data_IF_160460110916
#
_entry.id   IF_160460110916
#
_cell.length_a   1.000
_cell.length_b   1.000
_cell.length_c   1.000
_cell.angle_alpha   90.00
_cell.angle_beta   90.00
_cell.angle_gamma   90.00
#
_symmetry.space_group_name_H-M   'P 1'
#
loop_
_entity.id
_entity.type
_entity.pdbx_description
1 polymer ?
#
# COMPACT_ATOMS: atom_id res chain seq x y z
N UNK A 1 -42.05 -30.51 -34.76
CA UNK A 1 -40.06 -30.16 -34.79
C UNK A 1 -40.32 -29.58 -33.52
N UNK A 2 -41.15 -28.12 -34.04
CA UNK A 2 -41.04 -27.38 -33.30
C UNK A 2 -40.67 -27.37 -31.03
N UNK A 3 -41.92 -27.96 -30.72
CA UNK A 3 -41.63 -28.30 -29.50
C UNK A 3 -39.75 -29.13 -29.00
N UNK A 4 -39.47 -30.08 -29.67
CA UNK A 4 -38.03 -30.38 -29.16
C UNK A 4 -36.92 -29.37 -29.40
N UNK A 5 -37.00 -28.65 -30.19
CA UNK A 5 -35.68 -27.20 -29.96
C UNK A 5 -36.17 -26.57 -28.63
N UNK A 6 -37.18 -26.24 -28.59
CA UNK A 6 -36.86 -25.36 -27.17
C UNK A 6 -36.62 -25.96 -25.47
N UNK A 7 -36.58 -27.44 -25.79
CA UNK A 7 -36.03 -28.12 -24.98
C UNK A 7 -34.62 -28.24 -24.79
N UNK A 8 -33.77 -28.15 -26.31
CA UNK A 8 -32.38 -28.25 -26.00
C UNK A 8 -31.59 -26.99 -25.82
N UNK A 9 -32.27 -25.79 -25.90
CA UNK A 9 -31.91 -24.20 -25.97
C UNK A 9 -31.82 -23.44 -23.81
N UNK A 10 -33.20 -24.47 -23.41
CA UNK A 10 -33.30 -24.40 -22.16
C UNK A 10 -31.73 -25.20 -21.23
N UNK A 11 -31.82 -26.52 -21.46
CA UNK A 11 -30.27 -27.18 -20.93
C UNK A 11 -29.30 -26.81 -21.05
N UNK A 12 -28.98 -26.01 -22.61
CA UNK A 12 -27.96 -25.21 -22.35
C UNK A 12 -27.18 -24.26 -21.49
N UNK A 13 -27.95 -23.40 -21.12
CA UNK A 13 -28.02 -22.22 -20.45
C UNK A 13 -28.41 -22.51 -19.12
N UNK A 14 -28.12 -23.71 -18.26
CA UNK A 14 -27.64 -24.06 -16.79
C UNK A 14 -26.18 -24.69 -16.59
N UNK A 15 -25.35 -24.89 -17.74
CA UNK A 15 -24.32 -25.12 -17.58
C UNK A 15 -23.16 -24.14 -17.30
N UNK A 16 -23.59 -22.48 -17.78
CA UNK A 16 -23.02 -21.69 -17.78
C UNK A 16 -23.13 -21.08 -16.50
N UNK A 17 -23.34 -21.57 -15.20
CA UNK A 17 -23.13 -20.70 -13.82
C UNK A 17 -21.45 -21.07 -13.64
N UNK A 18 -20.49 -19.50 -13.84
CA UNK A 18 -19.73 -19.33 -13.42
C UNK A 18 -19.69 -19.90 -11.71
N UNK A 19 -19.02 -20.53 -11.37
CA UNK A 19 -19.19 -20.93 -9.71
C UNK A 19 -18.19 -19.81 -9.12
N UNK A 20 -19.01 -19.08 -8.58
CA UNK A 20 -18.36 -17.73 -7.79
C UNK A 20 -17.69 -18.10 -6.76
N UNK A 21 -16.86 -18.63 -7.08
CA UNK A 21 -15.96 -19.71 -5.84
C UNK A 21 -15.35 -17.90 -4.80
N UNK A 22 -15.71 -18.27 -3.31
CA UNK A 22 -15.76 -17.81 -2.69
C UNK A 22 -14.37 -17.27 -1.99
N UNK A 23 -13.78 -16.48 -1.89
CA UNK A 23 -12.47 -16.13 -1.84
C UNK A 23 -11.95 -17.04 -0.14
N UNK A 24 -10.46 -18.01 -0.69
CA UNK A 24 -9.95 -18.55 0.36
C UNK A 24 -10.03 -17.89 1.72
N UNK A 25 -10.60 -17.88 3.06
CA UNK A 25 -10.01 -17.32 4.17
C UNK A 25 -8.66 -17.36 4.82
N UNK A 26 -7.96 -16.56 4.94
CA UNK A 26 -6.19 -16.59 4.84
C UNK A 26 -6.44 -16.92 6.29
N UNK A 27 -6.08 -17.89 7.19
CA UNK A 27 -5.98 -17.74 8.61
C UNK A 27 -5.12 -16.77 9.26
N UNK A 28 -5.38 -16.53 10.41
CA UNK A 28 -4.75 -15.19 11.57
C UNK A 28 -3.94 -15.89 11.43
N UNK A 29 -2.31 -14.95 11.83
CA UNK A 29 -1.16 -15.50 12.43
C UNK A 29 -0.02 -15.63 11.48
N UNK A 30 1.39 -15.89 12.03
CA UNK A 30 2.44 -16.22 11.09
C UNK A 30 2.08 -17.56 10.20
N UNK A 31 2.55 -17.48 8.57
CA UNK A 31 2.92 -18.30 8.10
C UNK A 31 3.95 -19.36 8.58
N UNK A 32 5.32 -18.05 9.50
CA UNK A 32 6.44 -18.68 9.82
C UNK A 32 6.27 -18.93 11.05
N UNK A 33 7.21 -19.97 11.47
CA UNK A 33 7.58 -20.23 12.98
C UNK A 33 8.81 -18.93 13.88
N UNK A 34 9.09 -18.86 12.73
CA UNK A 34 10.83 -17.90 12.91
C UNK A 34 10.31 -16.51 11.94
N UNK A 35 11.18 -15.93 12.56
CA UNK A 35 10.89 -14.13 11.78
C UNK A 35 11.30 -13.88 10.49
N UNK A 36 11.12 -14.05 9.30
CA UNK A 36 11.77 -13.47 8.18
C UNK A 36 13.12 -12.72 8.39
N UNK A 37 14.21 -13.01 7.67
CA UNK A 37 15.10 -12.57 7.24
C UNK A 37 15.03 -10.80 7.36
N UNK A 38 15.31 -9.82 8.48
CA UNK A 38 15.49 -8.29 8.75
C UNK A 38 16.34 -7.99 7.46
N UNK A 39 16.27 -7.06 6.11
CA UNK A 39 16.87 -6.69 5.71
C UNK A 39 18.05 -5.42 6.51
N UNK A 40 19.71 -5.83 5.72
CA UNK A 40 20.62 -5.08 6.25
C UNK A 40 20.25 -3.58 6.34
N UNK A 41 19.60 -2.96 4.95
CA UNK A 41 19.17 -1.74 5.51
C UNK A 41 18.46 -1.14 6.79
N UNK A 42 17.86 -2.06 7.16
CA UNK A 42 17.34 -1.48 8.21
C UNK A 42 17.86 -1.85 9.50
N UNK A 43 18.78 -2.87 9.27
CA UNK A 43 19.22 -3.34 10.69
C UNK A 43 20.96 -2.12 10.88
N UNK A 44 20.95 -1.03 9.71
CA UNK A 44 22.17 -0.20 9.56
C UNK A 44 21.47 1.36 9.98
N UNK A 45 20.07 1.37 9.61
CA UNK A 45 19.50 2.67 9.93
C UNK A 45 18.77 2.33 11.72
N UNK A 46 18.82 1.24 11.95
CA UNK A 46 18.84 1.18 13.58
C UNK A 46 19.81 1.35 14.34
N UNK A 47 21.06 0.69 13.89
CA UNK A 47 22.14 0.85 14.30
C UNK A 47 22.90 2.65 14.34
N UNK A 48 22.75 3.43 13.00
CA UNK A 48 22.71 4.89 12.74
C UNK A 48 22.03 5.64 13.82
N UNK A 49 21.40 5.76 14.36
CA UNK A 49 20.45 5.99 15.35
C UNK A 49 20.28 5.65 16.95
N UNK A 50 21.24 4.58 17.29
CA UNK A 50 22.05 4.50 18.03
C UNK A 50 20.57 3.24 19.17
N UNK A 51 19.87 2.90 18.35
CA UNK A 51 18.65 1.92 19.08
C UNK A 51 18.36 0.65 18.70
N UNK A 52 17.62 -0.01 19.07
CA UNK A 52 16.91 -1.72 18.65
C UNK A 52 15.75 -1.56 17.87
N UNK A 53 15.67 -2.88 17.14
CA UNK A 53 14.21 -3.06 16.90
C UNK A 53 13.00 -3.01 18.16
N UNK A 54 12.96 -3.53 19.24
CA UNK A 54 12.60 -4.00 20.50
C UNK A 54 12.37 -2.70 21.30
N UNK A 55 13.50 -1.26 21.46
CA UNK A 55 13.27 -0.10 21.86
C UNK A 55 12.37 0.58 20.95
N UNK A 56 12.56 0.41 19.43
CA UNK A 56 11.56 1.14 18.44
C UNK A 56 9.96 0.89 18.59
N UNK A 57 9.96 -0.52 18.39
CA UNK A 57 8.50 -1.28 18.97
C UNK A 57 8.10 -0.51 20.53
N UNK A 58 8.92 -0.32 21.65
CA UNK A 58 7.71 0.37 22.74
C UNK A 58 8.09 1.27 22.81
N UNK A 59 8.51 2.14 21.84
CA UNK A 59 8.41 3.63 21.60
C UNK A 59 6.69 3.90 20.98
N UNK A 60 7.09 2.97 19.40
CA UNK A 60 5.49 3.70 18.78
C UNK A 60 4.73 2.46 19.50
N UNK A 61 4.55 1.77 20.35
CA UNK A 61 3.73 1.38 21.48
C UNK A 61 3.26 2.37 22.49
N UNK A 62 4.26 2.68 22.90
CA UNK A 62 3.99 3.92 24.20
C UNK A 62 3.44 4.98 23.22
N UNK A 63 3.38 5.37 22.06
CA UNK A 63 2.69 6.58 21.71
C UNK A 63 1.19 6.34 21.56
N UNK A 64 1.07 4.94 21.06
CA UNK A 64 -0.53 4.30 21.00
C UNK A 64 -1.02 4.18 22.10
N UNK A 65 -0.28 3.97 23.26
CA UNK A 65 -1.16 3.95 24.56
C UNK A 65 -1.15 5.02 25.07
N UNK A 66 -0.83 6.11 24.94
CA UNK A 66 -0.74 7.06 25.60
C UNK A 66 -1.65 8.27 24.96
N UNK A 67 -2.05 8.28 23.84
CA UNK A 67 -2.61 9.57 22.70
C UNK A 67 -4.05 8.53 22.09
N UNK A 68 -4.68 8.57 23.32
CA UNK A 68 -6.41 8.38 23.04
C UNK A 68 -7.18 8.80 22.30
N UNK A 69 -6.49 9.91 21.32
CA UNK A 69 -7.25 10.90 20.31
C UNK A 69 -7.30 10.16 19.27
N UNK A 70 -5.69 9.85 19.01
CA UNK A 70 -5.02 9.02 17.86
C UNK A 70 -5.79 7.74 17.32
N UNK A 71 -6.12 7.26 18.68
CA UNK A 71 -7.14 5.69 18.83
C UNK A 71 -8.35 5.69 18.25
N UNK A 72 -8.47 6.66 19.12
CA UNK A 72 -10.27 7.18 18.44
C UNK A 72 -10.31 7.51 17.15
N UNK A 73 -9.04 8.15 16.42
CA UNK A 73 -8.95 8.84 15.25
C UNK A 73 -8.88 7.31 14.30
N UNK A 74 -7.80 6.52 14.44
CA UNK A 74 -7.64 4.99 13.65
C UNK A 74 -8.72 4.54 13.42
N UNK A 75 -9.14 4.27 15.10
CA UNK A 75 -10.86 3.06 14.71
C UNK A 75 -12.45 3.75 13.83
N UNK A 76 -12.31 5.50 14.05
CA UNK A 76 -13.04 5.77 13.24
C UNK A 76 -12.79 5.65 11.30
N UNK A 77 -11.44 6.30 11.52
CA UNK A 77 -11.25 5.83 9.87
C UNK A 77 -10.90 4.07 9.49
N UNK A 78 -10.60 3.84 10.29
CA UNK A 78 -10.60 2.13 9.81
C UNK A 78 -12.31 1.86 9.68
N UNK A 79 -13.09 1.80 10.80
CA UNK A 79 -14.63 1.70 10.07
C UNK A 79 -15.18 2.53 9.12
N UNK A 80 -15.05 3.23 8.83
CA UNK A 80 -14.96 4.28 7.33
C UNK A 80 -14.49 3.13 6.51
N UNK A 81 -13.15 2.76 6.25
CA UNK A 81 -13.14 2.19 5.24
C UNK A 81 -13.32 0.65 5.23
N UNK A 82 -14.40 -0.10 6.28
CA UNK A 82 -14.58 -1.51 6.29
C UNK A 82 -13.30 -2.64 6.44
N UNK A 83 -12.53 -1.87 7.75
CA UNK A 83 -11.48 -2.72 7.65
C UNK A 83 -11.42 -2.84 9.26
N UNK A 84 -10.74 -3.95 9.84
CA UNK A 84 -10.29 -3.74 11.73
C UNK A 84 -9.01 -2.74 11.88
N UNK A 85 -9.67 -2.21 12.93
CA UNK A 85 -8.54 -0.87 13.07
C UNK A 85 -6.88 -1.73 13.61
N UNK A 86 -6.95 -2.75 13.93
CA UNK A 86 -5.11 -3.60 14.05
C UNK A 86 -4.59 -3.53 12.48
N UNK A 87 -5.23 -3.52 11.12
CA UNK A 87 -4.49 -2.97 9.83
C UNK A 87 -4.04 -1.70 10.20
N UNK A 88 -4.17 -0.95 10.80
CA UNK A 88 -3.93 0.38 10.30
C UNK A 88 -2.74 0.35 11.54
N UNK A 89 -2.93 -0.31 12.43
CA UNK A 89 -2.16 -0.06 13.75
C UNK A 89 -0.90 -1.10 13.54
N UNK A 90 -1.16 -1.94 12.63
CA UNK A 90 0.17 -2.84 11.73
C UNK A 90 1.23 -2.37 11.05
N UNK A 91 0.22 -1.68 9.57
CA UNK A 91 1.05 -0.54 9.32
C UNK A 91 2.10 0.47 10.00
N UNK A 92 1.07 1.14 10.82
CA UNK A 92 2.13 2.07 11.85
C UNK A 92 3.37 1.18 12.53
N UNK A 93 3.16 0.40 12.89
CA UNK A 93 3.79 -0.50 14.33
C UNK A 93 5.24 -0.81 13.47
N UNK A 94 4.93 -1.89 11.90
CA UNK A 94 5.80 -1.97 11.49
C UNK A 94 6.77 -1.22 10.86
N UNK A 95 6.25 0.02 9.77
CA UNK A 95 6.71 1.04 9.54
C UNK A 95 7.93 1.97 10.83
N UNK A 96 7.27 2.25 12.17
CA UNK A 96 7.89 2.47 13.11
C UNK A 96 8.89 1.52 14.00
N UNK A 97 8.91 0.53 13.81
CA UNK A 97 10.00 -0.72 14.35
C UNK A 97 10.98 -0.71 13.38
N UNK A 98 10.90 -0.94 12.20
CA UNK A 98 11.88 -0.97 10.92
C UNK A 98 12.36 -0.70 10.03
N UNK A 99 12.09 1.11 9.50
CA UNK A 99 12.18 1.93 8.49
C UNK A 99 12.73 3.21 9.43
N UNK A 100 11.62 3.33 10.32
CA UNK A 100 11.89 5.14 10.76
C UNK A 100 11.80 4.98 12.31
N UNK A 101 11.94 6.10 13.28
CA UNK A 101 12.06 6.34 14.91
C UNK A 101 10.13 7.35 14.62
N UNK A 102 9.57 6.53 15.56
CA UNK A 102 8.71 7.50 15.83
C UNK A 102 8.73 8.63 16.96
N UNK A 103 8.19 9.71 16.52
CA UNK A 103 8.24 11.05 17.03
C UNK A 103 7.21 10.70 18.34
N UNK A 104 7.61 11.36 19.41
CA UNK A 104 7.08 11.35 21.06
C UNK A 104 5.72 11.43 20.46
N UNK A 105 5.12 12.41 19.87
CA UNK A 105 3.97 13.55 19.93
C UNK A 105 3.16 13.67 18.49
N UNK A 106 2.08 13.38 18.33
CA UNK A 106 0.85 13.80 16.91
C UNK A 106 1.73 15.86 16.69
N UNK A 107 1.76 16.20 17.86
CA UNK A 107 2.05 17.82 17.33
C UNK A 107 3.46 18.06 16.81
N UNK A 108 4.48 16.87 16.68
CA UNK A 108 5.26 17.61 15.72
C UNK A 108 5.24 17.10 14.68
N UNK A 109 4.49 16.13 14.03
CA UNK A 109 4.00 15.82 12.48
C UNK A 109 3.27 17.31 12.03
N UNK A 110 2.53 17.64 12.99
CA UNK A 110 1.83 19.02 12.43
C UNK A 110 2.82 19.90 12.15
N UNK A 111 3.76 20.36 13.13
CA UNK A 111 4.98 21.35 12.33
C UNK A 111 6.00 21.18 11.56
N UNK A 112 5.74 20.08 11.10
CA UNK A 112 6.58 19.40 10.11
C UNK A 112 5.77 19.76 9.04
N UNK A 113 4.20 19.16 8.69
CA UNK A 113 3.32 19.13 7.60
C UNK A 113 3.47 20.96 7.29
N UNK A 114 3.45 21.92 8.40
CA UNK A 114 2.88 23.08 7.79
C UNK A 114 4.57 23.85 7.41
N UNK A 115 5.54 23.46 7.72
CA UNK A 115 7.24 23.95 7.00
C UNK A 115 7.09 23.36 5.41
N UNK A 116 6.67 22.41 5.04
CA UNK A 116 6.70 22.40 3.57
C UNK A 116 5.18 23.30 2.82
N UNK A 117 4.25 23.90 3.38
CA UNK A 117 3.48 24.68 3.08
C UNK A 117 4.22 25.85 2.53
N UNK A 118 5.70 26.17 3.24
CA UNK A 118 6.34 27.46 2.82
C UNK A 118 7.43 27.34 1.47
N UNK A 119 7.62 25.83 1.39
CA UNK A 119 8.20 25.31 0.57
C UNK A 119 7.81 25.40 -0.61
N UNK A 120 8.82 25.75 -2.12
CA UNK A 120 8.55 25.30 -3.45
C UNK A 120 8.69 23.98 -4.01
N UNK A 121 7.51 23.04 -3.83
CA UNK A 121 8.02 21.78 -4.44
C UNK A 121 7.77 21.73 -5.97
N UNK A 122 8.63 20.85 -6.25
CA UNK A 122 8.31 20.24 -7.55
C UNK A 122 8.29 18.85 -7.92
N UNK A 123 8.00 18.30 -8.34
CA UNK A 123 7.81 16.60 -8.19
C UNK A 123 8.47 16.91 -10.08
N UNK A 124 9.83 16.10 -10.04
CA UNK A 124 10.68 16.55 -11.31
C UNK A 124 11.85 15.45 -11.01
N UNK A 125 12.20 15.17 -12.28
CA UNK A 125 13.15 14.43 -12.34
C UNK A 125 14.60 15.08 -13.56
N UNK A 126 15.59 15.48 -13.03
CA UNK A 126 16.80 15.91 -14.36
C UNK A 126 15.97 17.53 -14.43
N UNK A 127 15.06 18.01 -13.82
CA UNK A 127 14.51 19.01 -14.30
C UNK A 127 13.87 19.20 -14.93
N UNK A 128 12.59 18.19 -15.36
CA UNK A 128 11.64 17.45 -16.03
C UNK A 128 10.73 17.40 -15.09
N UNK A 129 9.02 18.21 -14.92
CA UNK A 129 8.54 17.86 -14.40
C UNK A 129 7.35 16.57 -14.77
N UNK A 130 7.37 15.71 -13.58
CA UNK A 130 6.54 14.72 -14.20
C UNK A 130 5.32 14.74 -14.77
N UNK A 131 4.52 15.87 -14.71
CA UNK A 131 3.43 16.39 -15.46
C UNK A 131 4.02 16.55 -16.95
N UNK A 132 4.46 16.98 -17.26
CA UNK A 132 5.62 16.73 -18.75
C UNK A 132 6.06 15.26 -19.06
N UNK A 133 6.67 14.66 -18.42
CA UNK A 133 7.01 13.18 -18.37
C UNK A 133 6.18 12.27 -18.90
N UNK A 134 5.26 12.33 -18.41
CA UNK A 134 4.17 11.72 -18.66
C UNK A 134 3.43 11.63 -19.81
N UNK A 135 3.49 13.03 -20.73
CA UNK A 135 2.90 13.63 -22.05
C UNK A 135 3.42 12.28 -22.83
N UNK A 136 5.06 11.43 -22.68
CA UNK A 136 5.51 10.69 -23.61
C UNK A 136 4.69 9.66 -24.52
N UNK A 137 5.40 9.27 -25.58
CA UNK A 137 4.19 8.30 -26.57
C UNK A 137 4.12 7.22 -25.36
N UNK A 138 5.13 6.80 -24.73
CA UNK A 138 5.41 5.56 -24.21
C UNK A 138 4.04 5.41 -23.11
N UNK A 139 3.38 6.51 -22.88
CA UNK A 139 2.41 6.57 -22.03
C UNK A 139 0.97 6.78 -22.58
N UNK A 140 0.66 6.56 -23.94
CA UNK A 140 -0.16 6.66 -24.43
C UNK A 140 -0.97 5.66 -24.16
N UNK A 141 -0.67 4.21 -23.57
CA UNK A 141 -1.59 3.44 -23.02
C UNK A 141 -2.68 3.35 -21.74
N UNK A 142 -2.02 4.82 -21.29
CA UNK A 142 -2.50 4.80 -19.88
C UNK A 142 -3.31 6.05 -20.09
N UNK A 143 -3.82 6.48 -21.77
CA UNK A 143 -4.26 7.75 -21.83
C UNK A 143 -6.22 7.28 -21.44
N UNK A 144 -6.98 8.02 -21.00
CA UNK A 144 -8.42 7.51 -20.71
C UNK A 144 -8.74 7.05 -19.60
N UNK A 145 -7.33 6.64 -18.71
CA UNK A 145 -7.73 5.86 -17.63
C UNK A 145 -7.91 7.18 -16.17
N UNK A 146 -9.12 6.89 -15.95
CA UNK A 146 -9.86 8.26 -14.70
C UNK A 146 -9.82 7.82 -13.35
N UNK A 147 -9.60 6.32 -13.27
CA UNK A 147 -9.52 6.07 -12.06
C UNK A 147 -7.81 6.23 -10.96
N UNK A 148 -7.75 6.94 -9.98
CA UNK A 148 -6.06 7.42 -9.63
C UNK A 148 -5.60 6.47 -9.31
N UNK A 149 -5.72 5.41 -8.67
CA UNK A 149 -5.23 3.79 -8.56
C UNK A 149 -4.72 3.66 -10.25
N UNK A 150 -5.46 3.55 -11.14
CA UNK A 150 -5.14 2.57 -12.43
C UNK A 150 -4.76 3.77 -13.01
N UNK A 151 -4.51 4.57 -13.23
CA UNK A 151 -3.64 5.62 -14.18
C UNK A 151 -2.27 5.50 -13.55
N UNK A 152 -1.86 5.40 -11.81
CA UNK A 152 -0.70 5.88 -11.59
C UNK A 152 0.10 4.61 -11.80
N UNK A 153 -1.14 3.59 -11.29
CA UNK A 153 -0.13 2.07 -11.81
C UNK A 153 0.35 2.19 -13.27
N UNK A 154 -0.75 2.22 -13.98
CA UNK A 154 -0.05 2.16 -15.40
C UNK A 154 0.86 2.63 -15.89
N UNK A 155 1.03 4.61 -15.45
CA UNK A 155 2.42 4.93 -15.81
C UNK A 155 3.43 4.21 -14.81
N UNK A 156 3.75 3.54 -13.58
CA UNK A 156 4.65 2.95 -12.92
C UNK A 156 5.09 1.83 -14.08
N UNK A 157 4.15 1.05 -14.57
CA UNK A 157 4.62 -0.26 -15.43
C UNK A 157 5.16 0.42 -16.64
N UNK A 158 4.49 1.70 -17.25
CA UNK A 158 5.26 2.27 -18.38
C UNK A 158 6.74 2.82 -18.02
N UNK A 159 7.13 3.15 -16.42
CA UNK A 159 8.34 3.55 -16.14
C UNK A 159 9.42 2.73 -15.93
N UNK A 160 8.59 1.33 -15.92
CA UNK A 160 8.98 0.00 -15.02
C UNK A 160 9.78 -0.90 -16.29
N UNK A 161 9.17 -0.74 -17.33
CA UNK A 161 8.98 -1.55 -18.35
C UNK A 161 10.03 -0.68 -19.57
N UNK A 162 9.97 0.70 -19.71
CA UNK A 162 10.81 1.66 -20.82
C UNK A 162 11.60 2.25 -20.45
N UNK A 163 11.65 2.58 -19.18
CA UNK A 163 12.98 3.80 -18.98
C UNK A 163 13.29 3.00 -17.84
N UNK A 164 13.39 2.79 -16.59
CA UNK A 164 13.98 2.46 -15.62
C UNK A 164 15.16 1.68 -15.28
N UNK A 165 16.40 2.05 -15.72
CA UNK A 165 17.82 1.87 -15.58
C UNK A 165 17.87 1.42 -17.41
N UNK A 166 17.41 2.25 -18.09
CA UNK A 166 17.28 2.36 -19.94
C UNK A 166 17.92 3.61 -20.39
N UNK A 167 18.33 3.76 -21.49
CA UNK A 167 18.75 5.16 -22.41
C UNK A 167 17.17 5.40 -23.41
N UNK A 168 16.53 6.55 -23.40
CA UNK A 168 15.82 6.58 -24.03
C UNK A 168 15.27 7.97 -24.74
N UNK A 169 15.77 7.92 -25.99
CA UNK A 169 15.99 9.79 -26.36
C UNK A 169 16.99 10.09 -26.33
N UNK A 170 18.07 9.57 -26.02
CA UNK A 170 19.53 9.92 -25.74
C UNK A 170 19.63 10.11 -24.15
N UNK A 171 18.41 10.42 -22.81
CA UNK A 171 18.60 10.67 -21.81
C UNK A 171 18.18 9.17 -21.03
N UNK A 172 19.87 8.88 -20.29
CA UNK A 172 19.61 7.79 -19.36
C UNK A 172 18.80 7.69 -18.21
N UNK A 173 17.48 6.94 -17.62
CA UNK A 173 16.99 7.27 -16.75
C UNK A 173 17.87 6.17 -15.65
N UNK A 174 17.66 6.56 -14.27
CA UNK A 174 18.04 5.93 -13.15
C UNK A 174 17.32 4.29 -12.93
N UNK A 175 18.33 3.09 -12.59
CA UNK A 175 17.20 2.06 -11.76
C UNK A 175 16.48 2.17 -10.86
N UNK A 176 15.76 3.34 -10.82
CA UNK A 176 14.90 2.98 -9.43
C UNK A 176 13.72 3.31 -9.70
N UNK A 177 12.56 3.08 -8.59
CA UNK A 177 11.15 3.42 -8.47
C UNK A 177 10.50 4.47 -9.08
N UNK A 178 9.54 4.99 -9.51
CA UNK A 178 9.07 5.92 -10.54
C UNK A 178 8.33 6.89 -9.44
N UNK A 179 8.10 6.73 -8.16
CA UNK A 179 7.70 7.08 -7.11
C UNK A 179 9.26 7.97 -6.47
N UNK A 180 10.69 7.26 -6.21
CA UNK A 180 11.48 7.41 -5.72
C UNK A 180 12.54 8.28 -7.18
N UNK A 181 12.31 8.70 -8.23
CA UNK A 181 12.47 9.39 -9.07
C UNK A 181 11.83 10.59 -9.49
N UNK A 182 10.52 10.65 -9.23
CA UNK A 182 9.82 12.11 -9.62
C UNK A 182 9.52 12.62 -8.28
N UNK A 183 9.13 12.20 -7.11
CA UNK A 183 8.05 12.53 -6.11
C UNK A 183 8.89 12.49 -4.94
N UNK A 184 10.49 13.08 -5.30
CA UNK A 184 10.82 13.16 -3.94
C UNK A 184 11.81 14.43 -3.55
N UNK A 185 11.44 15.93 -4.30
CA UNK A 185 12.24 16.63 -3.91
C UNK A 185 13.39 16.84 -3.61
N UNK A 186 13.60 16.35 -2.44
CA UNK A 186 14.54 16.71 -1.00
C UNK A 186 15.52 15.51 -0.92
N UNK A 187 15.01 13.90 -0.70
CA UNK A 187 15.82 13.02 -0.72
C UNK A 187 15.16 11.71 -1.30
N UNK A 188 15.92 10.80 -1.76
CA UNK A 188 15.14 9.67 -2.04
C UNK A 188 15.02 9.10 -1.31
N UNK A 189 13.67 8.36 -1.69
CA UNK A 189 13.63 6.98 -0.69
C UNK A 189 12.45 7.19 0.51
N UNK A 190 12.03 8.92 0.66
CA UNK A 190 11.32 9.10 1.77
C UNK A 190 9.92 9.00 1.81
N UNK A 191 9.44 8.38 3.38
CA UNK A 191 7.93 8.20 3.51
C UNK A 191 7.66 9.54 4.86
N UNK A 192 6.46 9.79 4.93
CA UNK A 192 6.43 11.09 5.70
C UNK A 192 5.18 10.59 7.01
N UNK A 193 4.76 11.08 7.90
CA UNK A 193 3.63 11.13 8.47
C UNK A 193 4.12 10.10 9.66
N UNK A 194 2.37 9.45 10.49
CA UNK A 194 2.78 8.66 10.96
C UNK A 194 2.71 7.34 10.66
N UNK A 195 1.92 7.54 8.55
CA UNK A 195 1.64 6.26 8.19
C UNK A 195 2.87 6.26 7.46
N UNK A 196 3.53 6.73 7.17
CA UNK A 196 4.83 6.65 6.34
C UNK A 196 4.79 6.25 5.04
N UNK A 197 3.94 7.39 4.54
CA UNK A 197 3.30 7.20 2.67
C UNK A 197 3.94 7.96 2.36
N UNK A 198 4.42 8.12 0.61
CA UNK A 198 5.04 8.47 0.16
C UNK A 198 3.71 9.11 -0.96
N UNK A 199 4.48 10.05 -1.66
CA UNK A 199 3.36 11.21 -2.94
C UNK A 199 3.14 10.39 -3.69
N UNK A 200 3.36 9.09 -4.58
CA UNK A 200 2.78 8.76 -5.31
C UNK A 200 1.44 7.58 -5.05
N UNK A 201 1.78 7.52 -3.54
CA UNK A 201 0.82 5.97 -2.94
C UNK A 201 -0.29 6.98 -2.93
N UNK A 202 -0.13 8.37 -2.02
CA UNK A 202 -1.43 9.56 -1.84
C UNK A 202 -2.43 9.71 -3.08
N UNK A 203 -1.31 9.91 -4.08
CA UNK A 203 -1.91 10.34 -5.40
C UNK A 203 -2.62 8.78 -6.03
N UNK A 204 -2.01 8.09 -5.85
CA UNK A 204 -2.75 6.48 -6.19
C UNK A 204 -4.59 6.66 -5.49
N UNK A 205 -4.36 6.97 -3.80
CA UNK A 205 -5.30 6.72 -3.28
C UNK A 205 -6.63 8.00 -3.40
N UNK A 206 -6.37 9.08 -4.29
CA UNK A 206 -6.72 10.30 -4.31
C UNK A 206 -8.33 9.76 -4.16
N UNK A 207 -8.92 9.20 -5.48
CA UNK A 207 -9.98 8.93 -5.44
C UNK A 207 -10.92 8.48 -4.17
N UNK A 208 -10.40 6.97 -4.60
CA UNK A 208 -11.04 6.13 -2.82
C UNK A 208 -11.20 6.92 -2.00
N UNK A 209 -9.85 7.73 -1.80
CA UNK A 209 -9.91 8.61 -0.42
C UNK A 209 -11.30 9.94 -0.47
N UNK A 210 -11.17 10.53 -1.35
CA UNK A 210 -12.24 11.64 -1.73
C UNK A 210 -13.77 10.99 -1.78
N UNK A 211 -13.74 9.94 -2.21
CA UNK A 211 -15.25 9.01 -2.16
C UNK A 211 -15.98 8.61 -0.43
N UNK A 212 -14.76 8.06 0.61
CA UNK A 212 -14.69 7.49 1.58
C UNK A 212 -14.91 8.46 2.45
N UNK A 213 -13.89 9.01 2.28
CA UNK A 213 -13.59 10.33 3.33
C UNK A 213 -13.89 11.65 3.28
N UNK A 214 -14.20 11.98 1.94
CA UNK A 214 -14.50 13.60 1.20
C UNK A 214 -13.16 14.86 1.26
N UNK A 215 -11.93 13.70 1.50
CA UNK A 215 -11.10 14.82 1.04
C UNK A 215 -10.88 15.67 -0.40
N UNK A 216 -10.83 16.52 -0.75
CA UNK A 216 -10.31 16.91 -1.84
C UNK A 216 -9.49 15.76 -2.60
N UNK A 217 -9.39 15.68 -4.29
CA UNK A 217 -8.43 14.71 -5.12
C UNK A 217 -7.56 15.69 -4.91
N UNK A 218 -6.42 14.93 -4.76
CA UNK A 218 -5.09 15.26 -4.95
C UNK A 218 -4.55 15.75 -6.19
N UNK A 219 -3.78 16.34 -6.62
CA UNK A 219 -3.41 17.02 -7.92
C UNK A 219 -1.53 16.67 -7.89
N UNK A 220 -1.25 16.04 -9.29
CA UNK A 220 0.01 16.11 -9.08
C UNK A 220 0.86 17.79 -9.12
N UNK A 221 0.15 18.34 -9.76
CA UNK A 221 0.92 19.73 -10.53
C UNK A 221 0.36 20.66 -9.27
N UNK A 222 -0.02 20.12 -7.76
CA UNK A 222 0.51 20.83 -6.53
C UNK A 222 0.86 19.75 -5.48
N UNK A 223 1.99 20.02 -5.94
CA UNK A 223 2.85 18.64 -4.52
C UNK A 223 2.74 19.67 -2.90
N UNK A 224 2.71 20.65 -2.92
CA UNK A 224 2.73 21.11 -1.80
C UNK A 224 1.40 20.18 -0.91
N UNK A 225 0.27 20.41 -1.27
CA UNK A 225 -1.16 20.07 -0.74
C UNK A 225 -1.03 18.49 -0.78
N UNK A 226 -0.21 17.60 -1.76
CA UNK A 226 0.48 16.54 -1.85
C UNK A 226 0.92 16.01 -0.20
N UNK A 227 2.33 16.72 -0.42
CA UNK A 227 3.13 16.31 0.94
C UNK A 227 2.65 17.24 2.36
N UNK A 228 1.81 18.11 2.41
CA UNK A 228 0.87 18.60 3.39
C UNK A 228 -0.08 17.11 3.65
N UNK A 229 -0.66 16.46 3.35
CA UNK A 229 -1.65 15.24 3.12
C UNK A 229 -1.16 14.27 3.63
N UNK A 230 -0.06 14.33 3.17
CA UNK A 230 1.38 12.51 3.69
C UNK A 230 2.10 13.02 5.27
N UNK A 231 1.87 14.03 5.54
CA UNK A 231 2.67 14.30 7.09
C UNK A 231 1.58 14.51 8.17
N UNK A 232 0.63 15.48 7.72
CA UNK A 232 -0.91 15.54 8.18
C UNK A 232 -1.31 14.45 9.06
N UNK A 233 -1.19 14.23 10.63
CA UNK A 233 -2.04 13.08 10.90
C UNK A 233 -3.27 12.92 10.43
N UNK A 234 -4.01 14.09 10.54
CA UNK A 234 -5.24 14.15 10.50
C UNK A 234 -5.40 13.59 8.69
N UNK A 235 -4.83 13.98 8.11
CA UNK A 235 -5.22 14.10 6.67
C UNK A 235 -4.49 12.15 5.92
N UNK A 236 -3.54 12.16 6.48
CA UNK A 236 -2.58 10.77 6.43
C UNK A 236 -3.55 9.59 6.62
N UNK A 237 -4.21 9.68 7.92
CA UNK A 237 -4.82 8.39 8.41
C UNK A 237 -5.93 7.72 6.83
N UNK A 238 -6.60 8.42 6.68
CA UNK A 238 -7.58 7.88 5.12
C UNK A 238 -6.99 7.24 4.44
N UNK A 239 -5.71 7.55 3.73
CA UNK A 239 -5.04 7.24 3.00
C UNK A 239 -4.37 6.17 3.28
N UNK A 240 -3.92 6.00 4.56
CA UNK A 240 -3.02 4.43 5.30
C UNK A 240 -4.34 3.14 4.97
N UNK A 241 -5.46 3.83 5.60
CA UNK A 241 -6.72 3.05 5.63
C UNK A 241 -7.16 2.65 4.16
N UNK A 242 -7.28 3.22 2.94
CA UNK A 242 -7.47 3.10 1.45
C UNK A 242 -6.53 2.10 0.78
N UNK A 243 -5.11 2.77 1.24
CA UNK A 243 -3.61 1.43 1.04
C UNK A 243 -4.10 0.11 1.17
N UNK A 244 -4.22 -0.07 3.05
CA UNK A 244 -4.50 -1.21 3.47
C UNK A 244 -6.74 -1.87 2.43
N UNK A 245 -7.51 -1.22 2.49
CA UNK A 245 -8.58 -1.85 1.85
C UNK A 245 -8.13 -2.01 0.27
N UNK A 246 -7.11 -1.23 -0.40
CA UNK A 246 -6.57 -1.66 -1.88
C UNK A 246 -6.01 -3.58 -1.93
N UNK A 247 -5.24 -3.35 -0.66
CA UNK A 247 -4.45 -4.76 -0.55
C UNK A 247 -5.32 -5.66 -0.11
N UNK A 248 -6.31 -5.79 1.15
CA UNK A 248 -7.14 -6.50 0.96
C UNK A 248 -8.25 -6.82 -0.71
N UNK A 249 -8.99 -6.12 -1.19
CA UNK A 249 -9.61 -6.31 -2.47
C UNK A 249 -8.94 -6.86 -3.78
N UNK A 250 -7.62 -6.12 -3.78
CA UNK A 250 -6.97 -7.01 -4.85
C UNK A 250 -6.48 -8.63 -4.49
N UNK A 251 -6.20 -9.21 -3.28
CA UNK A 251 -6.28 -10.58 -2.76
C UNK A 251 -7.31 -10.51 -2.82
N UNK A 252 -8.58 -10.55 -2.72
CA UNK A 252 -9.96 -11.31 -2.99
C UNK A 252 -9.99 -11.30 -3.94
N UNK A 253 -10.10 -10.52 -4.89
CA UNK A 253 -10.48 -10.15 -6.13
C UNK A 253 -9.72 -11.03 -7.33
N UNK A 254 -8.23 -10.76 -7.14
CA UNK A 254 -7.42 -11.46 -8.40
C UNK A 254 -6.91 -13.07 -7.59
N UNK A 255 -6.36 -12.90 -6.39
CA UNK A 255 -5.84 -14.11 -5.93
C UNK A 255 -6.55 -14.90 -5.03
N UNK A 256 -8.31 -14.59 -4.61
CA UNK A 256 -9.11 -15.46 -4.42
C UNK A 256 -8.79 -15.98 -2.99
N UNK A 257 -7.90 -14.69 -2.45
CA UNK A 257 -7.96 -14.91 -1.17
C UNK A 257 -8.25 -13.70 0.21
N UNK A 258 -9.16 -14.21 0.94
CA UNK A 258 -9.46 -12.95 2.00
C UNK A 258 -8.56 -13.00 3.02
N UNK A 259 -7.85 -11.81 3.08
CA UNK A 259 -6.67 -11.55 3.67
C UNK A 259 -7.31 -10.87 5.07
N UNK A 260 -8.35 -10.14 5.21
CA UNK A 260 -9.31 -9.34 5.98
C UNK A 260 -8.78 -9.48 7.55
N UNK A 261 -8.44 -10.86 7.88
CA UNK A 261 -8.11 -11.59 9.23
C UNK A 261 -6.89 -11.11 9.91
N UNK A 262 -6.27 -11.30 8.48
CA UNK A 262 -5.00 -10.93 9.37
C UNK A 262 -3.65 -9.60 9.11
N UNK A 263 -3.39 -8.86 10.12
CA UNK A 263 -3.06 -7.76 10.09
C UNK A 263 -1.90 -7.55 9.69
N UNK A 264 -0.69 -8.65 9.50
CA UNK A 264 0.54 -8.94 9.28
C UNK A 264 0.49 -9.41 7.87
N UNK A 265 -0.49 -9.84 6.84
CA UNK A 265 -0.76 -10.10 5.32
C UNK A 265 -0.29 -8.23 4.98
N UNK A 266 -1.64 -7.68 5.62
CA UNK A 266 -1.92 -6.18 5.30
C UNK A 266 -0.40 -5.32 5.27
N UNK A 267 0.08 -5.39 6.33
CA UNK A 267 1.09 -4.95 7.14
C UNK A 267 2.76 -5.27 6.45
N UNK A 268 2.57 -6.08 5.95
CA UNK A 268 3.45 -6.93 4.56
C UNK A 268 3.13 -6.03 3.33
N UNK A 269 2.19 -6.13 2.98
CA UNK A 269 1.96 -5.24 1.71
C UNK A 269 2.04 -4.12 1.84
N UNK A 270 1.42 -3.57 2.55
CA UNK A 270 1.44 -1.58 3.22
C UNK A 270 3.40 -1.74 3.00
N UNK A 271 4.47 -2.85 3.95
CA UNK A 271 5.79 -2.39 3.28
C UNK A 271 6.22 -2.42 1.89
N UNK A 272 5.58 -3.49 1.33
CA UNK A 272 6.44 -3.87 0.07
C UNK A 272 5.50 -3.23 -1.04
N UNK A 273 4.40 -2.85 -1.16
CA UNK A 273 3.62 -2.39 -2.28
C UNK A 273 3.09 -3.18 -3.38
N UNK A 274 2.72 -2.11 -4.25
CA UNK A 274 1.72 -3.19 -5.67
C UNK A 274 1.23 -4.55 -5.45
N UNK A 275 0.07 -3.91 -4.69
CA UNK A 275 -0.67 -5.44 -4.17
C UNK A 275 -1.42 -5.90 -5.04
N UNK A 276 -1.61 -5.62 -6.23
CA UNK A 276 -2.47 -6.22 -7.46
C UNK A 276 -1.30 -6.99 -8.30
N UNK A 277 -0.50 -6.62 -8.40
CA UNK A 277 0.95 -7.23 -9.00
C UNK A 277 1.20 -8.41 -8.28
N UNK A 278 1.08 -8.60 -7.03
CA UNK A 278 1.52 -9.59 -6.19
C UNK A 278 0.52 -10.12 -5.93
N UNK A 279 -0.87 -10.03 -6.00
CA UNK A 279 -2.08 -10.93 -6.06
C UNK A 279 -2.23 -11.98 -7.73
N UNK A 280 -1.45 -11.11 -8.84
CA UNK A 280 -1.88 -11.62 -9.79
C UNK A 280 -0.86 -12.86 -10.13
N UNK A 281 0.79 -12.56 -9.56
CA UNK A 281 1.73 -13.52 -9.31
C UNK A 281 1.47 -14.76 -8.22
N UNK A 282 0.75 -14.54 -7.29
CA UNK A 282 0.01 -15.40 -6.34
C UNK A 282 -0.82 -15.89 -7.14
N UNK A 283 -1.93 -15.84 -8.13
CA UNK A 283 -2.74 -16.35 -8.46
C UNK A 283 -2.37 -17.02 -9.76
N UNK A 284 -1.15 -16.45 -10.41
CA UNK A 284 -0.23 -17.51 -11.28
C UNK A 284 0.22 -18.64 -11.08
N UNK A 285 0.82 -18.48 -9.76
CA UNK A 285 1.53 -19.23 -8.97
C UNK A 285 0.66 -20.68 -8.50
N UNK A 286 -0.53 -20.33 -8.36
CA UNK A 286 -1.92 -21.32 -7.77
C UNK A 286 -2.12 -22.13 -8.89
N UNK A 287 -2.40 -21.13 -10.20
CA UNK A 287 -2.94 -21.87 -11.06
C UNK A 287 -1.65 -23.22 -11.72
N UNK A 288 -0.22 -22.65 -11.33
CA UNK A 288 0.28 -23.83 -11.77
C UNK A 288 0.11 -25.03 -10.93
N UNK A 289 0.62 -24.72 -9.92
CA UNK A 289 0.05 -25.73 -8.79
C UNK A 289 -1.62 -26.87 -8.48
N UNK A 290 -2.04 -26.16 -8.95
CA UNK A 290 -3.34 -26.33 -9.08
C UNK A 290 -3.25 -27.76 -10.43
N UNK A 291 -2.87 -27.27 -11.12
CA UNK A 291 -2.58 -28.28 -12.30
C UNK A 291 -1.59 -29.25 -12.63
N UNK A 292 -0.55 -28.77 -11.52
CA UNK A 292 0.18 -29.82 -11.16
C UNK A 292 -0.37 -31.12 -9.83
N UNK A 293 -1.57 -30.94 -9.16
CA UNK A 293 -2.34 -31.53 -7.94
C UNK A 293 -1.23 -31.11 -6.86
N UNK A 294 -0.58 -30.20 -6.94
CA UNK A 294 0.18 -29.74 -5.49
C UNK A 294 -0.78 -28.24 -4.54
N UNK A 295 -1.00 -28.41 -3.22
CA UNK A 295 -1.77 -27.41 -2.67
C UNK A 295 -1.46 -26.04 -2.97
N UNK A 296 -2.76 -24.79 -3.44
CA UNK A 296 -2.66 -23.75 -3.36
C UNK A 296 -1.57 -23.24 -2.02
N UNK A 297 -0.64 -22.18 -2.45
CA UNK A 297 0.52 -20.98 -1.40
C UNK A 297 -0.54 -20.38 -1.23
N UNK A 298 -0.60 -20.03 0.04
CA UNK A 298 -1.50 -19.31 0.99
C UNK A 298 -0.54 -18.03 1.09
N UNK A 299 -0.70 -16.20 0.91
CA UNK A 299 -0.21 -15.67 1.12
C UNK A 299 0.71 -15.86 2.44
N UNK A 300 2.03 -15.06 2.47
CA UNK A 300 2.81 -14.57 3.87
C UNK A 300 3.01 -13.57 3.77
N UNK A 301 3.78 -13.58 5.14
CA UNK A 301 4.49 -12.38 6.17
C UNK A 301 5.41 -12.19 5.57
N UNK A 302 5.67 -10.98 5.59
CA UNK A 302 7.52 -10.38 5.72
C UNK A 302 7.94 -10.09 7.15
N UNK A 303 8.91 -10.26 7.34
CA UNK A 303 9.54 -9.54 8.26
C UNK A 303 8.99 -8.21 9.23
N UNK A 304 7.93 -7.53 8.39
CA UNK A 304 7.14 -6.84 8.96
C UNK A 304 6.12 -6.73 9.59
N UNK A 305 5.14 -7.73 8.83
CA UNK A 305 3.81 -8.61 8.90
C UNK A 305 4.06 -9.67 9.81
N UNK A 306 5.17 -10.12 10.06
CA UNK A 306 5.68 -10.98 11.02
C UNK A 306 5.27 -10.52 12.98
N UNK A 307 5.74 -9.38 12.79
CA UNK A 307 6.22 -8.44 13.92
C UNK A 307 4.80 -8.32 14.36
N UNK A 308 4.09 -7.77 13.62
CA UNK A 308 2.55 -7.36 13.45
C UNK A 308 1.79 -8.48 14.39
N UNK A 309 1.50 -9.52 13.81
CA UNK A 309 1.16 -10.67 13.88
C UNK A 309 1.63 -11.24 15.55
N UNK A 310 2.85 -11.26 15.91
CA UNK A 310 3.53 -11.84 16.98
C UNK A 310 3.29 -11.18 18.10
N UNK A 311 3.09 -9.87 17.58
CA UNK A 311 2.54 -8.01 18.76
C UNK A 311 1.30 -8.37 19.20
N UNK A 312 0.31 -9.14 18.04
CA UNK A 312 -1.09 -8.61 18.08
C UNK A 312 -2.03 -8.46 19.17
N UNK A 313 -1.92 -9.38 20.00
CA UNK A 313 -2.55 -9.61 21.00
C UNK A 313 -1.76 -8.60 22.21
N UNK A 314 -1.05 -8.14 21.94
CA UNK A 314 -0.29 -7.02 23.20
C UNK A 314 -1.05 -5.64 22.50
N UNK A 315 -1.13 -5.34 21.32
CA UNK A 315 -1.62 -4.21 20.35
C UNK A 315 -3.07 -4.04 20.49
N UNK A 316 -3.99 -5.13 20.48
CA UNK A 316 -5.38 -5.47 20.69
C UNK A 316 -5.62 -4.90 22.00
N UNK A 317 -4.51 -5.19 23.00
CA UNK A 317 -5.71 -4.32 24.73
C UNK A 317 -5.43 -3.06 24.63
N UNK A 318 -4.84 -2.67 23.89
CA UNK A 318 -4.77 -0.77 23.55
C UNK A 318 -6.57 -0.21 22.61
N UNK A 319 -7.00 -1.12 22.00
CA UNK A 319 -8.39 -1.00 21.24
C UNK A 319 -9.23 -1.91 21.78
#
# INVERSE_FOLDING_TARGET
MKKRILLFVGLALAAAMATANAATMVPPGNRNSVQPDIPGASSRRTQATNTSFQAKYRKVYALLQNDAELRAKIRKVAAAYDIDPMHIVGAIVGEHTYNVDAYDRLQTYYVKAMSYLSSKLTFAYEGEDVSDFVERPQFQKCAGITDSYDLWECREQVWNHSFRGKTVGGTSFPNDRFGATFFQPYYAGQTFGLGQLNPLTALQMSDLVHKVSGLPELDVNDPNTVYKTIIDPDLTLPYVAATIRKSIDAYNSIAGFDISHNPGLTATLYNVGNPEQRAYALEEENEKRRAAGEPEKLPEENYYGWLVNDKLDELKTLF
#
